data_IF_026355974614
#
_entry.id   IF_026355974614
#
_cell.length_a   1.000
_cell.length_b   1.000
_cell.length_c   1.000
_cell.angle_alpha   90.00
_cell.angle_beta   90.00
_cell.angle_gamma   90.00
#
_symmetry.space_group_name_H-M   'P 1'
#
loop_
_entity.id
_entity.type
_entity.pdbx_description
1 polymer ?
#
# COMPACT_ATOMS: atom_id res chain seq x y z
N UNK A 1 -34.04 14.42 34.58
CA UNK A 1 -34.12 13.85 33.15
C UNK A 1 -35.33 12.85 32.88
N UNK A 2 -36.01 13.38 32.30
CA UNK A 2 -36.90 12.37 31.18
C UNK A 2 -35.87 11.11 30.69
N UNK A 3 -36.64 9.47 30.66
CA UNK A 3 -36.08 8.35 30.09
C UNK A 3 -36.34 8.75 28.75
N UNK A 4 -34.95 8.90 28.21
CA UNK A 4 -35.16 8.67 26.60
C UNK A 4 -36.51 7.42 25.82
N UNK A 5 -37.00 7.88 25.08
CA UNK A 5 -38.03 7.09 24.42
C UNK A 5 -37.28 5.51 23.60
N UNK A 6 -37.66 4.24 23.91
CA UNK A 6 -37.12 2.96 22.97
C UNK A 6 -36.66 3.97 21.38
N UNK A 7 -37.60 4.19 20.63
CA UNK A 7 -37.12 4.98 19.62
C UNK A 7 -35.85 5.76 19.33
N UNK A 8 -35.50 6.84 20.54
CA UNK A 8 -33.95 7.60 20.64
C UNK A 8 -33.10 6.67 21.17
N UNK A 9 -33.22 4.90 22.31
CA UNK A 9 -32.13 4.56 21.75
C UNK A 9 -32.43 3.60 20.64
N UNK A 10 -32.74 3.67 19.94
CA UNK A 10 -32.51 2.47 18.34
C UNK A 10 -32.09 3.43 17.50
N UNK A 11 -32.04 4.82 17.78
CA UNK A 11 -31.56 5.54 16.85
C UNK A 11 -29.66 5.82 17.75
N UNK A 12 -29.92 6.03 18.88
CA UNK A 12 -28.36 5.79 19.25
C UNK A 12 -27.92 4.93 18.80
N UNK A 13 -28.55 2.93 18.89
CA UNK A 13 -27.30 2.36 17.71
C UNK A 13 -26.93 2.58 16.80
N UNK A 14 -28.02 3.08 15.79
CA UNK A 14 -27.66 3.16 14.39
C UNK A 14 -26.66 4.00 14.46
N UNK A 15 -26.01 4.90 15.00
CA UNK A 15 -24.72 5.99 15.17
C UNK A 15 -23.83 5.31 15.71
N UNK A 16 -23.97 4.11 16.57
CA UNK A 16 -22.99 3.66 17.18
C UNK A 16 -22.07 2.33 15.99
N UNK A 17 -23.27 1.78 15.38
CA UNK A 17 -23.07 1.01 14.43
C UNK A 17 -22.51 1.51 13.13
N UNK A 18 -22.33 3.21 12.67
CA UNK A 18 -22.02 3.93 11.81
C UNK A 18 -20.56 4.04 12.71
N UNK A 19 -20.59 4.40 13.85
CA UNK A 19 -19.27 4.61 14.56
C UNK A 19 -18.01 3.53 14.21
N UNK A 20 -18.54 1.68 14.56
CA UNK A 20 -17.95 0.63 14.35
C UNK A 20 -17.62 0.72 13.13
N UNK A 21 -18.42 0.90 12.03
CA UNK A 21 -17.48 0.87 10.77
C UNK A 21 -16.58 1.89 10.33
N UNK A 22 -17.02 3.27 10.79
CA UNK A 22 -15.64 4.33 10.71
C UNK A 22 -13.98 3.12 11.82
N UNK A 23 -14.32 2.66 12.44
CA UNK A 23 -13.45 2.41 12.92
C UNK A 23 -12.80 1.21 12.60
N UNK A 24 -13.24 0.72 12.32
CA UNK A 24 -13.30 -0.69 11.14
C UNK A 24 -12.31 -0.16 9.73
N UNK A 25 -13.18 1.07 9.06
CA UNK A 25 -11.93 1.55 8.13
C UNK A 25 -10.72 1.99 8.22
N UNK A 26 -10.83 2.42 9.54
CA UNK A 26 -9.63 3.00 10.23
C UNK A 26 -8.79 2.20 10.16
N UNK A 27 -8.45 1.08 11.12
CA UNK A 27 -8.06 -0.16 11.54
C UNK A 27 -7.47 -0.47 9.57
N UNK A 28 -8.34 -0.57 8.73
CA UNK A 28 -8.04 -1.15 7.01
C UNK A 28 -7.05 -0.18 6.82
N UNK A 29 -7.23 0.92 6.78
CA UNK A 29 -6.08 1.87 6.26
C UNK A 29 -4.82 2.10 6.92
N UNK A 30 -4.71 1.54 8.04
CA UNK A 30 -3.37 1.40 8.75
C UNK A 30 -2.58 0.26 8.59
N UNK A 31 -3.53 -0.72 8.19
CA UNK A 31 -2.73 -2.08 7.57
C UNK A 31 -2.25 -1.73 6.12
N UNK A 32 -2.76 -1.25 5.19
CA UNK A 32 -2.73 -0.78 3.84
C UNK A 32 -1.83 0.33 3.97
N UNK A 33 -1.17 1.58 4.36
CA UNK A 33 -0.19 2.33 4.96
C UNK A 33 1.29 1.04 5.43
N UNK A 34 0.96 0.35 6.13
CA UNK A 34 1.83 -1.14 6.32
C UNK A 34 2.42 -1.32 5.72
N UNK A 35 1.73 -1.72 4.85
CA UNK A 35 1.58 -2.94 3.54
C UNK A 35 2.48 -1.90 2.69
N UNK A 36 1.95 -1.14 2.12
CA UNK A 36 2.59 0.03 1.14
C UNK A 36 4.24 0.43 1.59
N UNK A 37 4.15 0.54 2.79
CA UNK A 37 5.50 0.88 3.27
C UNK A 37 6.39 -0.18 3.18
N UNK A 38 6.13 -1.52 3.53
CA UNK A 38 6.93 -2.97 2.82
C UNK A 38 7.06 -3.02 1.44
N UNK A 39 6.48 -2.47 0.71
CA UNK A 39 5.99 -2.61 -0.51
C UNK A 39 7.22 -1.73 -1.54
N UNK A 40 7.12 -0.08 -0.50
CA UNK A 40 8.36 0.74 -0.77
C UNK A 40 9.52 0.25 -0.64
N UNK A 41 9.65 -0.24 0.41
CA UNK A 41 10.87 -0.92 1.21
C UNK A 41 11.73 -1.46 0.40
N UNK A 42 10.84 -2.76 -0.57
CA UNK A 42 11.07 -3.55 -1.04
C UNK A 42 12.01 -3.11 -2.71
N UNK A 43 11.09 -2.53 -3.20
CA UNK A 43 11.28 -1.45 -4.35
C UNK A 43 12.74 -0.66 -4.46
N UNK A 44 12.69 0.24 -3.50
CA UNK A 44 14.19 0.70 -3.07
C UNK A 44 15.30 -0.98 -3.10
N UNK A 45 15.17 -1.70 -2.52
CA UNK A 45 15.63 -2.90 -2.63
C UNK A 45 16.48 -3.07 -4.10
N UNK A 46 15.23 -3.70 -5.04
CA UNK A 46 15.12 -4.28 -6.23
C UNK A 46 16.07 -3.21 -7.36
N UNK A 47 15.96 -1.81 -6.51
CA UNK A 47 16.54 -0.88 -7.73
C UNK A 47 18.08 -0.89 -7.46
N UNK A 48 18.64 -0.84 -5.62
CA UNK A 48 19.67 -0.90 -5.19
C UNK A 48 20.36 -1.85 -5.96
N UNK A 49 20.11 -3.36 -5.96
CA UNK A 49 20.56 -4.61 -6.18
C UNK A 49 20.98 -4.48 -7.78
N UNK A 50 19.78 -3.59 -8.88
CA UNK A 50 20.01 -3.47 -10.25
C UNK A 50 21.15 -2.74 -10.70
N UNK A 51 21.10 -1.34 -9.92
CA UNK A 51 22.33 -0.52 -9.69
C UNK A 51 23.75 -1.44 -9.36
N UNK A 52 23.58 -2.16 -8.16
CA UNK A 52 24.94 -2.88 -7.94
C UNK A 52 25.40 -3.71 -9.59
N UNK A 53 24.83 -4.49 -9.94
CA UNK A 53 24.89 -5.78 -11.12
C UNK A 53 25.23 -4.55 -12.15
N UNK A 54 24.53 -3.40 -12.60
CA UNK A 54 24.89 -2.64 -13.68
C UNK A 54 26.16 -2.08 -12.81
N UNK A 55 26.94 -2.01 -12.17
CA UNK A 55 27.96 -1.68 -11.82
C UNK A 55 29.25 -2.57 -12.77
N UNK A 56 28.69 -3.89 -11.87
CA UNK A 56 29.69 -5.01 -11.89
C UNK A 56 29.66 -5.05 -13.54
N UNK A 57 28.12 -4.82 -14.25
CA UNK A 57 28.45 -4.90 -15.58
C UNK A 57 29.47 -4.27 -16.47
N UNK A 58 29.74 -2.84 -15.93
CA UNK A 58 30.63 -2.05 -16.36
C UNK A 58 32.00 -2.15 -16.27
N UNK A 59 31.95 -2.91 -14.84
CA UNK A 59 33.09 -3.19 -14.54
C UNK A 59 34.00 -4.69 -14.97
N UNK A 60 33.25 -4.96 -15.96
CA UNK A 60 33.19 -6.56 -16.27
C UNK A 60 34.42 -6.43 -17.81
N UNK A 61 35.74 -6.22 -17.43
CA UNK A 61 36.77 -5.58 -18.35
C UNK A 61 37.42 -7.23 -19.08
N UNK A 62 37.31 -7.66 -20.44
CA UNK A 62 37.33 -8.42 -21.31
C UNK A 62 38.98 -8.76 -21.01
N UNK A 63 39.92 -7.85 -20.73
CA UNK A 63 41.28 -8.05 -20.17
C UNK A 63 41.36 -9.10 -18.91
N UNK A 64 40.48 -8.77 -17.64
CA UNK A 64 40.52 -10.13 -16.61
C UNK A 64 39.99 -11.53 -17.66
N UNK A 65 39.82 -11.24 -18.48
CA UNK A 65 39.64 -12.98 -18.92
C UNK A 65 40.43 -13.37 -20.04
N UNK A 66 41.88 -13.57 -19.80
CA UNK A 66 42.84 -13.87 -20.41
C UNK A 66 42.56 -15.17 -21.68
N UNK A 67 42.49 -15.48 -22.40
CA UNK A 67 42.25 -16.48 -23.84
C UNK A 67 41.04 -17.87 -23.55
N UNK A 68 39.71 -16.36 -22.71
CA UNK A 68 38.80 -17.00 -21.95
C UNK A 68 37.48 -16.35 -22.58
N UNK A 69 37.25 -15.69 -23.90
CA UNK A 69 36.53 -15.30 -24.50
C UNK A 69 35.04 -15.75 -23.48
N UNK A 70 34.76 -17.04 -24.43
CA UNK A 70 33.34 -17.92 -23.81
C UNK A 70 33.02 -17.33 -22.26
N UNK A 71 34.22 -17.55 -21.21
CA UNK A 71 33.58 -16.65 -19.93
C UNK A 71 33.21 -15.69 -19.79
N UNK A 72 33.90 -14.58 -20.46
CA UNK A 72 33.20 -13.52 -20.33
C UNK A 72 32.14 -13.00 -20.90
N UNK A 73 31.85 -13.56 -22.02
CA UNK A 73 30.40 -13.49 -22.34
C UNK A 73 29.40 -14.28 -21.62
N UNK A 74 29.57 -15.28 -20.93
CA UNK A 74 28.75 -15.85 -20.07
C UNK A 74 28.30 -15.20 -19.09
N UNK A 75 29.79 -14.61 -18.73
CA UNK A 75 29.80 -13.62 -17.19
C UNK A 75 28.40 -12.71 -17.64
N UNK A 76 29.00 -11.80 -18.75
CA UNK A 76 28.10 -10.87 -19.45
C UNK A 76 26.56 -10.92 -19.40
N UNK A 77 26.13 -12.17 -19.99
CA UNK A 77 24.88 -12.30 -20.38
C UNK A 77 24.43 -12.77 -18.85
N UNK A 78 25.00 -13.58 -17.59
CA UNK A 78 24.52 -13.75 -16.56
C UNK A 78 23.71 -12.57 -15.84
N UNK A 79 24.61 -11.64 -15.70
CA UNK A 79 24.34 -10.23 -15.43
C UNK A 79 23.15 -9.75 -15.95
N UNK A 80 22.95 -9.10 -17.38
CA UNK A 80 22.18 -9.26 -18.05
C UNK A 80 21.12 -9.32 -17.61
N UNK A 81 20.79 -10.97 -17.46
CA UNK A 81 19.47 -11.74 -17.28
C UNK A 81 19.38 -11.21 -15.67
N UNK A 82 20.24 -11.50 -15.06
CA UNK A 82 20.11 -11.35 -13.58
C UNK A 82 19.12 -10.31 -13.35
N UNK A 83 19.59 -8.64 -13.85
CA UNK A 83 19.16 -7.47 -14.05
C UNK A 83 17.85 -7.66 -14.49
N UNK A 84 17.66 -8.01 -15.61
CA UNK A 84 16.24 -8.23 -16.23
C UNK A 84 15.06 -8.87 -15.71
N UNK A 85 15.73 -10.18 -14.76
CA UNK A 85 14.82 -10.74 -14.00
C UNK A 85 13.99 -9.90 -12.16
N UNK A 86 15.57 -9.41 -12.01
CA UNK A 86 15.06 -8.05 -10.97
C UNK A 86 14.54 -7.11 -11.06
N UNK A 87 14.96 -6.61 -12.51
CA UNK A 87 13.72 -5.47 -12.95
C UNK A 87 12.24 -5.89 -13.34
N UNK A 88 11.47 -6.84 -14.01
CA UNK A 88 10.57 -7.63 -13.85
C UNK A 88 9.75 -7.83 -12.16
N UNK A 89 10.73 -8.19 -11.52
CA UNK A 89 10.15 -8.46 -9.39
C UNK A 89 9.92 -6.75 -8.80
N UNK A 90 10.72 -6.32 -9.53
CA UNK A 90 10.28 -4.50 -9.62
C UNK A 90 9.09 -3.52 -9.74
N UNK A 91 8.81 -4.38 -11.43
CA UNK A 91 7.73 -3.78 -11.91
C UNK A 91 6.32 -4.47 -11.62
N UNK A 92 6.32 -5.44 -11.30
CA UNK A 92 5.15 -6.60 -10.19
C UNK A 92 5.25 -5.70 -9.11
N UNK A 93 6.08 -5.51 -8.36
CA UNK A 93 5.99 -4.41 -6.93
C UNK A 93 5.66 -3.12 -7.07
N UNK A 94 5.67 -2.37 -8.45
CA UNK A 94 5.08 -1.02 -8.58
C UNK A 94 3.64 -0.97 -8.51
N UNK A 95 3.56 -2.51 -9.52
CA UNK A 95 2.26 -2.73 -9.54
C UNK A 95 1.74 -2.99 -8.46
N UNK A 96 1.70 -3.78 -7.32
CA UNK A 96 0.99 -3.95 -6.18
C UNK A 96 0.74 -2.69 -5.56
N UNK A 97 2.44 -1.32 -5.15
CA UNK A 97 1.92 -0.33 -4.57
C UNK A 97 1.06 0.64 -5.29
N UNK A 98 0.81 0.83 -6.54
CA UNK A 98 -0.46 1.26 -7.13
C UNK A 98 -1.58 0.89 -6.64
N UNK A 99 -1.86 -0.91 -6.63
CA UNK A 99 -3.40 -1.64 -6.33
C UNK A 99 -3.71 -1.00 -4.67
N UNK A 100 -2.45 -0.99 -4.40
CA UNK A 100 -2.47 -0.48 -2.60
C UNK A 100 -2.73 0.75 -2.34
N UNK A 101 -2.20 1.82 -3.11
CA UNK A 101 -3.11 3.32 -3.28
C UNK A 101 -4.45 3.62 -3.80
N UNK A 102 -4.84 2.65 -4.18
CA UNK A 102 -6.12 2.82 -4.95
C UNK A 102 -6.69 2.08 -3.83
N UNK A 103 -6.53 1.27 -3.26
CA UNK A 103 -7.82 0.78 -1.72
C UNK A 103 -7.43 2.06 -0.96
N UNK A 104 -6.37 2.46 -0.32
CA UNK A 104 -6.19 3.56 0.32
C UNK A 104 -7.30 4.62 0.12
N UNK A 105 -7.17 5.00 -1.22
CA UNK A 105 -8.19 6.09 -1.60
C UNK A 105 -9.43 6.13 -1.56
N UNK A 106 -9.93 4.57 -2.35
CA UNK A 106 -11.17 3.79 -1.54
C UNK A 106 -11.63 3.74 -0.58
N UNK A 107 -10.40 3.27 0.06
CA UNK A 107 -11.62 3.54 1.91
C UNK A 107 -11.52 4.57 2.41
N UNK A 108 -10.73 5.95 1.90
CA UNK A 108 -10.65 7.32 2.59
C UNK A 108 -11.99 7.83 2.26
N UNK A 109 -12.36 7.85 1.08
CA UNK A 109 -13.46 8.01 0.45
C UNK A 109 -14.92 7.63 1.09
N UNK A 110 -14.89 6.28 1.62
CA UNK A 110 -16.04 5.53 2.16
C UNK A 110 -16.19 5.59 3.68
N UNK A 111 -14.57 5.77 4.20
CA UNK A 111 -14.52 6.51 5.71
C UNK A 111 -14.77 7.91 5.77
N UNK A 112 -14.57 8.75 5.05
CA UNK A 112 -15.34 10.27 5.02
C UNK A 112 -16.90 10.39 4.52
N UNK A 113 -17.05 9.61 4.16
CA UNK A 113 -18.80 9.12 3.82
C UNK A 113 -19.41 9.01 4.58
N UNK A 114 -19.08 7.89 6.19
CA UNK A 114 -19.77 7.54 7.04
C UNK A 114 -19.81 8.83 8.14
N UNK A 115 -18.36 9.24 7.91
CA UNK A 115 -17.99 10.70 9.05
C UNK A 115 -19.03 11.38 8.83
N UNK A 116 -19.31 11.98 7.37
CA UNK A 116 -20.89 12.77 7.17
C UNK A 116 -22.21 12.50 7.02
N UNK A 117 -22.23 10.80 7.47
CA UNK A 117 -23.49 10.48 7.51
C UNK A 117 -23.74 10.39 9.37
N UNK A 118 -22.60 10.15 10.05
CA UNK A 118 -22.44 10.32 11.29
C UNK A 118 -23.02 11.92 12.17
N UNK A 119 -22.05 12.28 11.68
CA UNK A 119 -22.43 14.33 11.91
C UNK A 119 -23.73 14.52 11.90
N UNK A 120 -24.38 13.94 10.45
CA UNK A 120 -25.87 14.39 10.62
C UNK A 120 -26.86 13.44 11.21
N UNK A 121 -26.31 12.46 11.61
CA UNK A 121 -27.38 11.36 12.75
C UNK A 121 -27.57 12.50 14.12
N UNK A 122 -26.44 12.65 13.88
CA UNK A 122 -25.83 13.03 15.58
C UNK A 122 -26.63 14.43 15.78
N UNK A 123 -26.67 15.46 14.99
CA UNK A 123 -27.34 16.77 14.74
C UNK A 123 -28.65 16.07 14.71
N UNK A 124 -29.55 15.18 14.18
CA UNK A 124 -30.71 14.80 13.97
C UNK A 124 -30.80 14.68 15.94
N UNK A 125 -30.35 13.77 16.36
CA UNK A 125 -30.29 13.63 17.87
C UNK A 125 -30.67 15.05 18.46
N UNK A 126 -29.36 16.01 18.51
CA UNK A 126 -29.60 17.13 19.57
C UNK A 126 -30.79 17.86 18.67
N UNK A 127 -31.18 18.12 17.64
CA UNK A 127 -32.60 18.87 17.01
C UNK A 127 -33.85 18.38 17.70
N UNK A 128 -33.93 16.92 17.88
CA UNK A 128 -35.16 16.37 17.81
C UNK A 128 -35.33 15.53 19.61
N UNK A 129 -34.13 15.05 20.31
CA UNK A 129 -34.06 14.23 21.76
C UNK A 129 -33.76 15.66 22.50
N UNK A 130 -33.54 16.44 22.05
CA UNK A 130 -33.87 17.48 23.15
C UNK A 130 -34.83 18.08 24.05
#
# INVERSE_FOLDING_TARGET
MKKPSKEWKEFGQIISIVDIKIAKYQRILSKLKKEKEKLVNLDQKLWNEINFQQVKLKELNIENYVDNLKGYFGSREKLKSNIESIFFDASVNSQKIKQVDQDIESHILLKASLEKRKDALVEVRHNYAG
#
